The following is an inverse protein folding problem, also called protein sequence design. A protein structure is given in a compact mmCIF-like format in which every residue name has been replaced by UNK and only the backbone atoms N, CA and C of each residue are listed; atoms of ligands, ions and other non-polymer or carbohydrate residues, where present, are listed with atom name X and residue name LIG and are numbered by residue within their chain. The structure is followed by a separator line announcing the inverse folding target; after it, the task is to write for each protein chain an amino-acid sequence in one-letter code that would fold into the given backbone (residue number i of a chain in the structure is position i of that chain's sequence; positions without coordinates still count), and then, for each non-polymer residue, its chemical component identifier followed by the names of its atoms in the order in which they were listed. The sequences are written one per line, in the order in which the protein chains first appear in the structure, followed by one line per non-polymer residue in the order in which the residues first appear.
data_IF_878369037735
#
_entry.id   IF_878369037735
#
_cell.length_a   1.000
_cell.length_b   1.000
_cell.length_c   1.000
_cell.angle_alpha   90.00
_cell.angle_beta   90.00
_cell.angle_gamma   90.00
#
_symmetry.space_group_name_H-M   'P 1'
#
loop_
_entity.id
_entity.type
_entity.pdbx_description
1 polymer ?
#
# COMPACT_ATOMS: atom_id res chain seq x y z
N UNK A 1 -7.06 3.93 -24.50
CA UNK A 1 -6.40 3.25 -24.41
C UNK A 1 -5.66 3.30 -23.35
N UNK A 2 -6.02 3.32 -21.82
CA UNK A 2 -5.08 3.58 -20.58
C UNK A 2 -3.61 2.94 -20.26
N UNK A 3 -2.39 3.39 -20.51
CA UNK A 3 -1.36 2.93 -20.47
C UNK A 3 -1.09 1.91 -19.62
N UNK A 4 -2.00 0.70 -19.13
CA UNK A 4 -1.92 -0.06 -17.68
C UNK A 4 -0.87 -1.22 -17.82
N UNK A 5 0.29 -1.35 -17.16
CA UNK A 5 1.07 -2.16 -17.30
C UNK A 5 0.72 -3.50 -17.55
N UNK A 6 0.98 -4.07 -18.53
CA UNK A 6 1.05 -5.33 -18.87
C UNK A 6 1.03 -6.67 -17.94
N UNK A 7 0.99 -7.49 -17.63
CA UNK A 7 -0.35 -8.02 -17.67
C UNK A 7 -1.23 -7.44 -16.37
N UNK A 8 -2.51 -7.30 -16.44
CA UNK A 8 -3.63 -7.03 -15.28
C UNK A 8 -4.60 -8.11 -15.52
N UNK A 9 -4.46 -8.37 -13.86
CA UNK A 9 -5.29 -9.39 -12.95
C UNK A 9 -6.74 -9.44 -13.68
N UNK A 10 -7.70 -8.33 -14.12
CA UNK A 10 -8.70 -8.03 -14.44
C UNK A 10 -8.69 -8.94 -15.73
N UNK A 11 -8.08 -8.40 -16.61
CA UNK A 11 -7.84 -9.72 -18.16
C UNK A 11 -8.12 -10.55 -17.76
N UNK A 12 -7.67 -11.46 -17.05
CA UNK A 12 -7.09 -13.09 -16.60
C UNK A 12 -8.95 -13.36 -15.95
N UNK A 13 -9.54 -12.86 -15.29
CA UNK A 13 -10.85 -12.53 -14.61
C UNK A 13 -12.06 -13.19 -16.00
N UNK A 14 -11.45 -12.30 -16.70
CA UNK A 14 -12.64 -12.40 -18.26
C UNK A 14 -12.50 -14.20 -18.91
N UNK A 15 -11.34 -15.09 -18.48
CA UNK A 15 -11.11 -16.15 -18.49
C UNK A 15 -11.57 -17.43 -17.98
N UNK A 16 -12.13 -16.69 -16.68
CA UNK A 16 -12.60 -17.63 -15.74
C UNK A 16 -13.89 -18.06 -16.20
N UNK A 17 -14.62 -17.64 -16.79
CA UNK A 17 -16.10 -18.41 -16.94
C UNK A 17 -15.84 -19.71 -18.09
N UNK A 18 -15.03 -19.59 -19.38
CA UNK A 18 -14.63 -20.72 -20.20
C UNK A 18 -14.32 -21.77 -19.37
N UNK A 19 -13.16 -21.61 -18.19
CA UNK A 19 -12.65 -22.80 -17.90
C UNK A 19 -14.08 -23.35 -16.57
N UNK A 20 -14.80 -22.84 -16.09
CA UNK A 20 -16.19 -23.33 -15.53
C UNK A 20 -16.78 -23.95 -16.56
N UNK A 21 -16.79 -23.69 -17.68
CA UNK A 21 -17.55 -24.18 -18.75
C UNK A 21 -17.15 -25.37 -18.92
N UNK A 22 -15.71 -25.94 -19.14
CA UNK A 22 -15.07 -26.92 -19.93
C UNK A 22 -15.06 -27.98 -18.58
N UNK A 23 -14.79 -27.32 -17.59
CA UNK A 23 -14.86 -28.34 -15.86
C UNK A 23 -16.15 -28.88 -15.97
N UNK A 24 -16.94 -27.94 -16.00
CA UNK A 24 -18.61 -28.42 -16.08
C UNK A 24 -18.62 -29.85 -17.46
N UNK A 25 -18.39 -29.42 -18.33
CA UNK A 25 -18.52 -30.31 -19.78
C UNK A 25 -17.93 -31.80 -19.38
N UNK A 26 -16.18 -31.69 -18.52
CA UNK A 26 -15.45 -32.89 -18.49
C UNK A 26 -16.00 -33.42 -17.35
N UNK A 27 -17.00 -33.10 -16.15
CA UNK A 27 -17.57 -33.63 -15.46
C UNK A 27 -18.64 -34.59 -16.18
N UNK A 28 -19.49 -33.88 -17.05
CA UNK A 28 -20.81 -34.69 -17.58
C UNK A 28 -20.41 -35.57 -18.15
N UNK A 29 -19.46 -35.48 -19.01
CA UNK A 29 -18.70 -36.48 -20.46
C UNK A 29 -18.10 -37.43 -19.26
N UNK A 30 -17.39 -37.81 -18.41
CA UNK A 30 -16.92 -38.65 -17.78
C UNK A 30 -18.11 -39.74 -16.60
N UNK A 31 -19.17 -38.23 -16.57
CA UNK A 31 -20.05 -39.16 -16.01
C UNK A 31 -21.06 -40.17 -16.83
N UNK A 32 -20.85 -39.68 -18.25
CA UNK A 32 -21.34 -40.76 -19.34
C UNK A 32 -21.13 -41.72 -19.63
N UNK A 33 -19.49 -41.70 -19.20
CA UNK A 33 -18.58 -42.74 -19.81
C UNK A 33 -18.15 -43.78 -18.55
N UNK A 34 -18.12 -43.43 -17.34
CA UNK A 34 -18.21 -44.04 -16.69
C UNK A 34 -19.33 -44.91 -15.90
N UNK A 35 -19.09 -45.89 -16.25
CA UNK A 35 -20.65 -47.11 -16.15
C UNK A 35 -20.40 -46.85 -14.75
N UNK A 36 -19.55 -47.52 -14.18
CA UNK A 36 -19.63 -48.16 -12.29
C UNK A 36 -19.90 -46.46 -11.56
N UNK A 37 -21.11 -46.12 -10.97
CA UNK A 37 -21.35 -45.17 -10.47
C UNK A 37 -20.44 -44.90 -8.80
N UNK A 38 -20.21 -46.27 -8.16
CA UNK A 38 -19.14 -45.94 -7.05
C UNK A 38 -17.95 -45.58 -7.50
N UNK A 39 -17.34 -46.14 -8.32
CA UNK A 39 -16.07 -45.44 -9.40
C UNK A 39 -16.09 -43.97 -9.51
N UNK A 40 -16.66 -43.31 -10.27
CA UNK A 40 -17.40 -41.64 -10.36
C UNK A 40 -17.20 -41.41 -9.38
N UNK A 41 -18.50 -41.47 -7.73
CA UNK A 41 -18.34 -40.71 -7.12
C UNK A 41 -16.57 -41.02 -5.89
N UNK A 42 -16.57 -42.04 -6.23
CA UNK A 42 -14.45 -41.91 -5.67
C UNK A 42 -14.10 -40.99 -6.39
N UNK A 43 -14.30 -41.00 -7.66
CA UNK A 43 -13.04 -39.80 -8.15
C UNK A 43 -13.89 -38.54 -7.87
N UNK A 44 -14.55 -37.88 -8.18
CA UNK A 44 -15.02 -37.20 -7.59
C UNK A 44 -14.62 -36.73 -5.60
N UNK A 45 -14.78 -37.20 -5.33
CA UNK A 45 -14.25 -37.33 -3.46
C UNK A 45 -12.79 -37.13 -3.52
N UNK A 46 -11.83 -37.97 -4.52
CA UNK A 46 -11.00 -37.46 -4.62
C UNK A 46 -10.16 -36.07 -5.21
N UNK A 47 -11.01 -35.75 -6.04
CA UNK A 47 -10.59 -34.56 -6.51
C UNK A 47 -11.11 -33.24 -6.00
N UNK A 48 -12.46 -33.60 -5.25
CA UNK A 48 -12.96 -32.34 -3.95
C UNK A 48 -11.81 -32.22 -2.71
N UNK A 49 -10.99 -33.53 -2.55
CA UNK A 49 -10.16 -33.69 -1.49
C UNK A 49 -8.97 -32.91 -2.12
N UNK A 50 -8.28 -33.04 -3.59
CA UNK A 50 -7.28 -32.40 -4.32
C UNK A 50 -7.63 -31.08 -4.06
N UNK A 51 -9.06 -31.07 -4.24
CA UNK A 51 -9.27 -28.78 -4.39
C UNK A 51 -9.10 -28.48 -2.92
N UNK A 52 -9.83 -29.31 -2.13
CA UNK A 52 -9.43 -28.12 -0.80
C UNK A 52 -8.10 -28.34 -0.21
N UNK A 53 -7.00 -29.33 -0.68
CA UNK A 53 -5.59 -28.98 -0.04
C UNK A 53 -5.26 -28.02 -1.50
N UNK A 54 -5.44 -27.77 -2.13
CA UNK A 54 -4.77 -26.92 -3.09
C UNK A 54 -5.61 -25.72 -2.41
N UNK A 55 -6.74 -25.63 -2.22
CA UNK A 55 -7.37 -24.20 -1.78
C UNK A 55 -7.22 -23.89 -0.74
N UNK A 56 -6.77 -24.67 0.45
CA UNK A 56 -5.86 -24.27 1.69
C UNK A 56 -4.34 -23.63 1.63
N UNK A 57 -4.22 -24.09 0.68
CA UNK A 57 -2.53 -23.87 0.22
C UNK A 57 -2.65 -22.60 0.01
N UNK A 58 -3.82 -22.20 -1.01
CA UNK A 58 -4.16 -21.02 -1.42
C UNK A 58 -4.41 -19.69 -0.75
N UNK A 59 -5.58 -19.97 0.36
CA UNK A 59 -5.67 -19.64 1.35
C UNK A 59 -4.43 -19.27 2.60
N UNK A 60 -3.68 -19.87 2.55
CA UNK A 60 -2.57 -19.53 3.39
C UNK A 60 -1.97 -18.87 2.61
N UNK A 61 -1.48 -19.07 1.41
CA UNK A 61 -0.71 -18.23 0.55
C UNK A 61 -1.47 -16.54 0.49
N UNK A 62 -2.23 -16.40 0.46
CA UNK A 62 -3.33 -15.16 0.27
C UNK A 62 -3.22 -14.24 1.63
N UNK A 63 -3.86 -14.97 2.76
CA UNK A 63 -4.15 -14.66 4.11
C UNK A 63 -2.85 -14.52 5.01
N UNK A 64 -1.46 -15.32 5.06
CA UNK A 64 -0.56 -15.12 5.80
C UNK A 64 0.93 -14.97 5.03
N UNK A 65 1.21 -15.49 3.83
CA UNK A 65 2.34 -14.97 2.97
C UNK A 65 2.27 -13.81 2.30
N UNK A 66 0.96 -13.52 1.97
CA UNK A 66 1.17 -12.00 0.44
C UNK A 66 1.25 -11.12 1.54
N UNK A 67 0.40 -10.92 2.27
CA UNK A 67 0.50 -9.32 3.70
C UNK A 67 1.41 -9.39 3.84
N UNK A 68 2.22 -10.12 4.32
CA UNK A 68 3.46 -10.08 4.91
C UNK A 68 4.71 -9.72 3.63
N UNK A 69 4.69 -10.39 2.50
CA UNK A 69 5.90 -10.10 1.06
C UNK A 69 5.36 -8.95 0.55
N UNK A 70 4.09 -8.47 0.69
CA UNK A 70 3.99 -7.51 -0.02
C UNK A 70 3.57 -6.17 0.58
N UNK A 71 3.34 -5.94 2.17
CA UNK A 71 3.19 -5.34 3.04
C UNK A 71 3.90 -3.92 2.73
N UNK A 72 5.15 -3.60 1.85
CA UNK A 72 5.43 -2.33 1.19
C UNK A 72 4.80 -1.70 -0.10
N UNK A 73 4.46 -3.04 -1.01
CA UNK A 73 3.55 -2.43 -2.14
C UNK A 73 1.92 -1.82 -1.58
N UNK A 74 2.00 -2.54 -0.57
CA UNK A 74 0.37 -1.64 -0.01
C UNK A 74 0.79 -0.79 0.94
N UNK A 75 1.90 -0.14 0.72
CA UNK A 75 1.83 0.67 1.28
C UNK A 75 1.66 0.98 3.15
N UNK A 76 2.10 -0.32 3.73
CA UNK A 76 2.08 -0.75 5.25
C UNK A 76 3.07 0.35 5.83
N UNK A 77 2.32 1.02 6.98
CA UNK A 77 3.05 1.74 7.83
C UNK A 77 2.56 3.49 7.90
N UNK A 78 1.83 3.55 6.88
CA UNK A 78 1.17 4.79 6.38
C UNK A 78 0.38 4.93 7.77
N UNK A 79 -0.44 4.06 8.24
CA UNK A 79 -1.13 4.50 9.34
C UNK A 79 -0.44 4.72 10.37
N UNK A 80 0.81 4.15 11.15
CA UNK A 80 1.18 3.75 12.31
C UNK A 80 1.78 5.14 11.78
N UNK A 81 2.18 5.87 11.20
CA UNK A 81 2.96 7.30 10.99
C UNK A 81 1.99 8.14 10.86
N UNK A 82 0.91 8.12 10.35
CA UNK A 82 0.03 9.13 10.42
C UNK A 82 -0.95 9.40 12.24
N UNK A 83 -0.72 8.03 12.49
CA UNK A 83 -0.76 8.02 14.18
C UNK A 83 -0.33 8.80 14.69
N UNK A 84 0.86 8.32 14.79
CA UNK A 84 2.02 9.52 15.52
C UNK A 84 1.39 11.31 14.76
N UNK A 85 1.54 11.44 14.15
CA UNK A 85 1.65 12.50 13.58
C UNK A 85 0.24 13.14 14.14
N UNK A 86 -0.93 12.48 14.44
CA UNK A 86 -1.98 12.64 15.27
C UNK A 86 -2.19 12.68 16.68
N UNK A 87 -1.27 11.93 17.33
CA UNK A 87 -1.29 12.32 18.58
C UNK A 87 -0.04 13.87 18.86
N UNK A 88 0.87 14.01 18.15
CA UNK A 88 2.30 15.08 18.12
C UNK A 88 2.42 16.30 17.28
N UNK A 89 1.30 16.49 16.42
CA UNK A 89 1.20 17.52 15.37
C UNK A 89 1.00 18.92 15.78
N UNK A 90 0.48 19.41 16.69
CA UNK A 90 0.65 20.58 17.49
C UNK A 90 1.57 21.45 17.81
N UNK A 91 3.09 19.94 18.06
CA UNK A 91 4.38 20.31 18.29
C UNK A 91 5.20 21.22 17.37
N UNK A 92 4.69 20.78 15.87
CA UNK A 92 5.50 21.47 14.66
C UNK A 92 4.93 22.20 14.18
N UNK A 93 5.39 23.00 13.07
CA UNK A 93 5.21 24.05 12.65
C UNK A 93 5.16 23.50 11.29
N UNK A 94 5.58 22.56 10.83
CA UNK A 94 5.89 21.76 9.63
C UNK A 94 6.08 20.44 9.68
N UNK A 95 4.99 19.52 9.04
CA UNK A 95 5.34 17.94 8.81
C UNK A 95 5.32 17.23 7.55
N UNK A 96 6.67 17.14 7.49
CA UNK A 96 7.53 16.67 6.07
C UNK A 96 7.55 14.86 6.10
N UNK A 97 6.64 14.59 4.94
CA UNK A 97 6.36 12.98 4.67
C UNK A 97 6.69 12.99 3.71
N UNK A 98 7.39 11.71 3.29
CA UNK A 98 8.48 11.19 2.27
C UNK A 98 6.96 10.65 1.28
N UNK A 99 7.08 10.80 0.10
CA UNK A 99 6.53 10.40 -1.16
C UNK A 99 6.98 9.13 -1.75
N UNK A 100 7.97 8.70 -1.06
CA UNK A 100 8.71 7.50 -1.76
C UNK A 100 8.09 5.88 -1.37
N UNK A 101 7.00 5.94 -0.61
CA UNK A 101 6.08 4.60 -1.22
C UNK A 101 4.85 5.37 -1.28
N UNK A 102 4.37 6.31 -2.56
CA UNK A 102 3.35 6.37 -2.84
C UNK A 102 2.56 8.09 -2.21
N UNK A 103 1.34 8.04 -2.43
CA UNK A 103 0.62 8.99 -1.83
C UNK A 103 0.22 9.30 -0.48
N UNK A 104 1.17 9.42 0.06
CA UNK A 104 1.08 9.98 1.41
C UNK A 104 0.30 10.33 2.38
N UNK A 105 -0.55 11.91 1.16
CA UNK A 105 -1.25 12.64 1.90
C UNK A 105 -2.95 12.01 1.78
N UNK A 106 -2.95 10.79 0.53
CA UNK A 106 -4.18 10.01 0.74
C UNK A 106 -4.24 9.53 2.10
N UNK A 107 -3.56 8.83 3.13
CA UNK A 107 -3.59 8.35 4.12
C UNK A 107 -3.75 9.10 5.57
N UNK A 108 -2.91 10.71 4.94
CA UNK A 108 -3.15 11.77 6.19
C UNK A 108 -4.34 12.68 6.51
N UNK A 109 -5.05 12.26 4.82
CA UNK A 109 -6.41 13.10 5.09
C UNK A 109 -7.39 12.01 5.53
N UNK A 110 -6.73 10.51 5.37
CA UNK A 110 -8.40 9.62 5.71
C UNK A 110 -7.93 9.30 7.07
N UNK A 111 -6.80 8.91 7.62
CA UNK A 111 -6.47 8.29 9.12
C UNK A 111 -6.80 9.93 10.22
N UNK A 112 -6.69 11.46 9.46
CA UNK A 112 -6.61 11.92 10.42
C UNK A 112 -8.36 12.67 10.51
N UNK A 113 -9.09 12.18 9.70
CA UNK A 113 -10.65 12.18 9.14
C UNK A 113 -10.93 14.04 9.00
N UNK A 114 -9.47 14.54 7.96
CA UNK A 114 -9.68 15.87 7.33
C UNK A 114 -11.13 15.83 6.67
N UNK A 115 -11.65 17.40 7.09
CA UNK A 115 -13.09 17.35 6.37
C UNK A 115 -12.95 17.41 4.80
N UNK A 116 -13.33 16.88 3.97
CA UNK A 116 -13.12 17.22 2.36
C UNK A 116 -13.60 18.44 1.99
N UNK A 117 -14.70 18.94 2.75
CA UNK A 117 -14.75 20.64 1.92
C UNK A 117 -14.08 21.66 2.77
N UNK A 118 -13.16 20.87 3.79
CA UNK A 118 -11.97 22.18 4.47
C UNK A 118 -10.99 21.83 3.44
N UNK A 119 -10.30 20.43 3.41
CA UNK A 119 -9.33 20.25 2.44
C UNK A 119 -9.26 20.85 0.84
N UNK A 120 -10.66 20.89 0.23
CA UNK A 120 -11.06 21.60 -1.20
C UNK A 120 -11.12 22.89 -1.33
N UNK A 121 -11.14 23.50 -0.20
CA UNK A 121 -11.13 25.26 0.30
C UNK A 121 -9.62 25.94 1.05
N UNK A 122 -8.90 24.86 1.54
CA UNK A 122 -7.59 25.16 1.65
C UNK A 122 -6.97 26.37 1.13
N UNK A 123 -6.33 27.52 1.44
CA UNK A 123 -5.67 28.73 0.76
C UNK A 123 -4.60 28.46 0.39
N UNK A 124 -3.46 27.45 0.52
CA UNK A 124 -2.40 27.03 0.84
C UNK A 124 -1.97 25.45 0.67
N UNK A 125 -3.20 25.03 -0.47
CA UNK A 125 -3.50 23.63 -0.98
C UNK A 125 -2.65 23.51 -2.51
N UNK A 126 -1.32 23.48 -2.56
CA UNK A 126 -0.62 23.02 -3.53
C UNK A 126 -0.66 21.36 -4.37
N UNK A 127 -1.22 21.46 -5.50
CA UNK A 127 -1.60 20.46 -5.91
C UNK A 127 -1.19 20.65 -8.12
N UNK A 128 -0.29 19.34 -8.25
CA UNK A 128 -0.17 19.71 -9.88
C UNK A 128 -0.13 18.12 -10.88
N UNK A 129 -0.38 18.24 -11.78
CA UNK A 129 -0.22 17.09 -12.61
C UNK A 129 0.68 16.74 -13.09
N UNK A 130 1.02 15.11 -13.07
CA UNK A 130 2.08 14.60 -13.91
C UNK A 130 1.70 13.32 -14.48
N UNK A 131 1.95 12.81 -15.88
CA UNK A 131 1.29 11.74 -16.35
C UNK A 131 0.17 11.08 -16.11
N UNK A 132 -0.39 12.03 -15.99
CA UNK A 132 -2.12 11.79 -16.05
C UNK A 132 -2.37 11.38 -14.56
N UNK A 133 -1.84 11.89 -13.14
CA UNK A 133 -1.82 11.65 -12.20
C UNK A 133 -2.10 13.47 -11.28
N UNK A 134 -3.07 13.48 -10.92
CA UNK A 134 -3.03 14.20 -9.91
C UNK A 134 -2.18 14.03 -8.72
N UNK A 135 -1.05 14.59 -8.12
CA UNK A 135 -0.33 15.00 -7.16
C UNK A 135 -0.28 15.50 -6.13
N UNK A 136 -0.62 15.59 -4.64
CA UNK A 136 -0.55 17.28 -3.85
C UNK A 136 0.85 17.02 -3.13
N UNK A 137 1.22 18.46 -3.13
CA UNK A 137 2.89 18.58 -2.45
C UNK A 137 2.49 19.17 -1.05
N UNK A 138 1.49 19.78 -1.18
CA UNK A 138 1.50 20.45 -0.03
C UNK A 138 -0.29 20.86 0.50
N UNK A 139 -0.40 21.13 1.81
CA UNK A 139 -1.37 21.63 2.40
C UNK A 139 -1.53 21.82 3.91
N UNK A 140 -2.08 23.05 4.53
CA UNK A 140 -1.84 23.35 5.99
C UNK A 140 -0.71 23.13 6.38
N UNK A 141 -0.16 22.54 7.70
CA UNK A 141 1.31 22.25 8.03
C UNK A 141 1.63 20.96 7.14
N UNK A 142 1.32 20.37 6.26
CA UNK A 142 1.53 18.99 5.77
C UNK A 142 2.54 19.32 4.53
N UNK A 143 3.71 19.08 4.35
CA UNK A 143 4.57 18.84 2.92
C UNK A 143 5.39 17.25 2.29
N UNK A 144 4.98 16.83 1.56
CA UNK A 144 5.05 15.83 1.28
C UNK A 144 5.73 15.38 -0.23
N UNK A 145 7.23 15.72 -0.20
CA UNK A 145 8.44 15.57 -0.92
C UNK A 145 9.01 14.28 -1.31
N UNK A 146 9.83 14.29 -2.33
CA UNK A 146 10.48 13.14 -2.16
C UNK A 146 12.09 13.30 -1.33
N UNK A 147 12.37 13.03 -0.49
CA UNK A 147 13.55 13.02 0.66
C UNK A 147 14.58 12.45 -0.15
N UNK A 148 14.92 11.95 -0.91
CA UNK A 148 15.80 11.02 -1.76
C UNK A 148 16.04 12.48 -2.79
N UNK A 149 15.64 13.42 -3.39
CA UNK A 149 15.28 14.58 -4.52
C UNK A 149 16.55 15.36 -3.74
N UNK A 150 17.29 15.98 -4.77
CA UNK A 150 18.08 17.09 -4.83
C UNK A 150 17.12 18.43 -4.52
N UNK A 151 17.70 19.16 -3.28
CA UNK A 151 16.74 20.16 -2.87
C UNK A 151 15.45 19.98 -2.20
N UNK A 152 15.30 18.79 -1.51
CA UNK A 152 14.31 18.21 -0.80
C UNK A 152 14.77 17.17 0.15
N UNK A 153 15.88 17.38 0.79
CA UNK A 153 16.86 16.59 1.61
C UNK A 153 16.47 16.69 2.74
N UNK A 154 16.60 16.13 4.03
CA UNK A 154 16.44 16.81 5.68
C UNK A 154 17.14 17.81 5.19
N UNK A 155 18.58 18.03 5.25
CA UNK A 155 19.23 19.31 5.04
C UNK A 155 18.78 20.38 4.39
N UNK A 156 18.22 20.47 3.19
CA UNK A 156 17.71 21.18 2.27
C UNK A 156 16.00 21.40 2.87
N UNK A 157 15.25 20.73 3.41
CA UNK A 157 14.25 21.59 3.76
C UNK A 157 14.74 22.25 5.30
N UNK A 158 15.38 22.03 6.13
CA UNK A 158 15.87 22.73 7.47
C UNK A 158 16.47 23.60 6.89
N UNK A 159 17.37 24.28 6.13
CA UNK A 159 17.69 25.25 5.72
C UNK A 159 16.53 26.23 5.22
N UNK A 160 15.54 25.79 4.18
CA UNK A 160 14.45 26.52 3.79
C UNK A 160 13.82 27.05 4.95
N UNK A 161 13.34 26.50 6.07
CA UNK A 161 12.41 26.81 6.87
C UNK A 161 13.18 26.79 8.51
N UNK A 162 14.38 28.01 8.22
CA UNK A 162 14.95 28.78 9.71
C UNK A 162 14.02 28.87 10.54
N UNK A 163 14.09 28.61 11.96
CA UNK A 163 13.14 28.73 13.15
C UNK A 163 12.11 27.90 13.55
N UNK A 164 11.30 27.18 12.18
CA UNK A 164 10.42 26.51 12.27
C UNK A 164 11.03 24.27 13.11
N UNK A 165 9.97 24.45 14.23
CA UNK A 165 9.76 22.99 14.62
C UNK A 165 8.99 22.06 13.71
N UNK A 166 10.60 21.14 12.93
CA UNK A 166 9.95 20.47 11.76
C UNK A 166 9.63 19.15 12.15
N UNK A 167 8.60 18.04 11.70
CA UNK A 167 8.65 16.59 12.35
C UNK A 167 8.54 16.08 10.55
N UNK A 168 9.58 15.01 10.92
CA UNK A 168 10.06 14.25 9.75
C UNK A 168 9.79 12.89 9.39
N UNK A 169 9.20 12.78 8.32
CA UNK A 169 8.72 10.92 7.83
C UNK A 169 9.37 10.70 6.69
N UNK A 170 10.56 9.64 6.63
CA UNK A 170 11.24 9.11 5.80
C UNK A 170 11.22 8.12 5.62
N UNK A 171 12.07 7.08 4.14
CA UNK A 171 12.52 5.96 4.89
C UNK A 171 13.78 5.94 4.72
N UNK A 172 14.41 4.74 5.64
CA UNK A 172 15.82 4.37 5.96
C UNK A 172 16.48 5.24 4.95
N UNK A 173 17.39 5.66 5.64
CA UNK A 173 18.41 6.42 4.47
C UNK A 173 18.07 7.84 4.38
N UNK A 174 16.58 8.28 4.38
CA UNK A 174 16.66 9.90 4.06
C UNK A 174 16.95 10.57 5.28
N UNK A 175 17.33 10.18 6.26
CA UNK A 175 17.82 10.75 7.89
C UNK A 175 19.39 10.34 7.92
N UNK A 176 20.25 11.43 8.76
CA UNK A 176 21.61 10.63 9.18
C UNK A 176 21.51 9.99 10.27
N UNK A 177 22.70 9.37 10.14
CA UNK A 177 22.37 7.96 11.10
C UNK A 177 22.29 8.41 13.06
N UNK A 178 23.57 9.78 13.23
CA UNK A 178 23.36 10.00 14.52
C UNK A 178 22.26 11.06 15.06
N UNK A 179 21.18 11.12 14.15
CA UNK A 179 19.84 12.15 14.73
C UNK A 179 18.97 10.79 15.78
N UNK A 180 18.19 11.13 16.56
CA UNK A 180 17.68 10.22 17.45
C UNK A 180 15.98 10.35 16.91
N UNK A 181 15.53 8.70 16.48
CA UNK A 181 14.40 8.30 15.75
C UNK A 181 13.27 8.47 16.93
N UNK A 182 12.54 8.79 17.23
CA UNK A 182 11.22 9.31 17.70
C UNK A 182 10.08 8.10 17.66
N UNK A 183 10.17 7.45 16.44
CA UNK A 183 9.62 5.93 16.02
C UNK A 183 10.12 6.07 15.16
N UNK A 184 10.37 4.07 14.64
CA UNK A 184 10.87 3.28 13.79
C UNK A 184 9.48 2.69 13.35
N UNK A 185 8.82 2.58 12.62
CA UNK A 185 7.50 2.09 11.96
C UNK A 185 8.11 0.81 11.13
N UNK A 186 7.78 -0.54 10.64
CA UNK A 186 8.35 -1.65 10.22
C UNK A 186 6.94 -2.15 9.33
N UNK A 187 7.60 -2.92 8.29
CA UNK A 187 6.55 -3.62 7.28
C UNK A 187 6.43 -5.22 7.86
N UNK A 188 5.53 -5.25 7.70
CA UNK A 188 5.05 -6.97 8.58
C UNK A 188 6.22 -8.04 8.09
N UNK A 189 7.09 -7.55 7.52
CA UNK A 189 8.39 -8.55 7.23
C UNK A 189 9.70 -7.94 8.33
N UNK A 190 9.36 -7.29 8.94
CA UNK A 190 9.87 -6.37 10.06
C UNK A 190 11.26 -6.11 9.56
N UNK A 191 11.69 -5.55 8.16
CA UNK A 191 12.00 -4.18 7.57
C UNK A 191 11.87 -3.08 7.85
N UNK A 192 12.41 -2.07 7.38
CA UNK A 192 11.60 -0.92 8.04
C UNK A 192 11.16 0.00 7.10
N UNK A 193 9.99 0.36 6.95
CA UNK A 193 9.24 1.29 6.50
C UNK A 193 9.56 2.57 6.93
N UNK A 194 9.36 3.23 8.27
CA UNK A 194 9.50 4.69 7.90
C UNK A 194 10.35 4.35 9.37
N UNK A 195 11.37 5.95 9.40
CA UNK A 195 11.75 6.78 10.19
C UNK A 195 11.45 7.95 10.42
N UNK A 196 10.64 8.30 11.77
CA UNK A 196 10.70 9.44 12.38
C UNK A 196 11.15 10.21 13.41
N UNK A 197 11.78 11.29 12.62
CA UNK A 197 13.01 12.29 13.55
C UNK A 197 12.62 13.62 13.49
N UNK A 198 12.69 14.35 14.65
CA UNK A 198 12.41 15.98 14.58
C UNK A 198 14.03 16.39 14.06
N UNK A 199 13.65 17.93 13.93
CA UNK A 199 14.44 18.97 14.14
C UNK A 199 14.48 19.69 15.06
N UNK A 200 15.82 19.46 15.56
CA UNK A 200 15.98 20.16 16.97
C UNK A 200 16.51 21.62 16.53
#
# INVERSE_FOLDING_TARGET
LTNDSIPNALRTVIAAPVYQIFTALGIYAVYGWVKNKKLFYLLIGISIIIFLINFSAFLKNLFVYYPIKYSRDWQYGNKEAVEYIKENEDKYDLITFTRHYGEPHMFTLFYLKYDPAQFQNIPNLDRFETYDWVRVLKFDKFYFPDLGDKGTQYQDIINANPGKKILFIGKPGDFPVYIPRLLTVKFLNDEVAFEIVEKQ
#
